data_IF_764533669045
#
_entry.id   IF_764533669045
#
_cell.length_a   1.000
_cell.length_b   1.000
_cell.length_c   1.000
_cell.angle_alpha   90.00
_cell.angle_beta   90.00
_cell.angle_gamma   90.00
#
_symmetry.space_group_name_H-M   'P 1'
#
loop_
_entity.id
_entity.type
_entity.pdbx_description
1 polymer ?
#
# COMPACT_ATOMS: atom_id res chain seq x y z
N UNK A 1 -5.18 -22.00 -6.99
CA UNK A 1 -4.37 -20.42 -7.54
C UNK A 1 -6.27 -19.42 -7.16
N UNK A 2 -6.14 -18.91 -5.75
CA UNK A 2 -7.59 -18.54 -6.05
C UNK A 2 -7.15 -16.46 -6.16
N UNK A 3 -7.70 -16.30 -7.61
CA UNK A 3 -7.54 -15.04 -8.21
C UNK A 3 -9.09 -14.52 -7.58
N UNK A 4 -9.16 -14.43 -6.54
CA UNK A 4 -10.13 -12.96 -5.54
C UNK A 4 -9.67 -11.55 -6.48
N UNK A 5 -10.76 -11.10 -7.14
CA UNK A 5 -10.86 -10.10 -7.79
C UNK A 5 -10.64 -9.16 -6.28
N UNK A 6 -9.51 -8.09 -6.62
CA UNK A 6 -9.60 -7.10 -5.51
C UNK A 6 -10.68 -6.02 -5.24
N UNK A 7 -11.58 -6.71 -4.56
CA UNK A 7 -12.57 -6.29 -3.93
C UNK A 7 -11.29 -4.94 -3.12
N UNK A 8 -11.47 -4.04 -3.27
CA UNK A 8 -11.18 -2.88 -2.22
C UNK A 8 -11.82 -2.92 -0.82
N UNK A 9 -11.29 -3.43 -0.50
CA UNK A 9 -11.68 -3.79 1.58
C UNK A 9 -11.60 -2.06 2.12
N UNK A 10 -12.03 -1.84 2.91
CA UNK A 10 -11.71 -0.80 3.83
C UNK A 10 -10.55 -0.53 4.11
N UNK A 11 -9.86 0.61 3.89
CA UNK A 11 -8.76 1.13 4.06
C UNK A 11 -7.59 -0.16 4.57
N UNK A 12 -6.18 -0.24 3.78
CA UNK A 12 -5.01 -1.20 3.83
C UNK A 12 -4.29 -0.84 5.17
N UNK A 13 -4.26 -1.63 6.01
CA UNK A 13 -3.54 -1.79 7.55
C UNK A 13 -2.26 -1.79 7.24
N UNK A 14 -1.36 -1.46 7.49
CA UNK A 14 0.48 -1.33 6.99
C UNK A 14 0.86 -1.59 8.63
N UNK A 15 1.67 -2.72 9.39
CA UNK A 15 2.01 -2.61 10.48
C UNK A 15 3.71 -1.90 10.29
N UNK A 16 4.20 -1.66 10.98
CA UNK A 16 5.75 -1.14 11.43
C UNK A 16 6.00 -2.30 12.31
N UNK A 17 7.14 -3.64 11.38
CA UNK A 17 7.84 -4.66 11.46
C UNK A 17 8.48 -3.70 12.86
N UNK A 18 9.26 -2.80 12.86
CA UNK A 18 9.78 -2.57 13.87
C UNK A 18 9.12 -2.15 15.34
N UNK A 19 7.96 -2.03 15.25
CA UNK A 19 7.10 -1.26 16.65
C UNK A 19 6.11 -2.67 16.64
N UNK A 20 6.37 -3.98 16.63
CA UNK A 20 5.29 -4.89 16.70
C UNK A 20 4.33 -4.45 17.58
N UNK A 21 4.13 -3.59 18.24
CA UNK A 21 2.72 -3.37 19.03
C UNK A 21 2.71 -2.35 19.18
N UNK A 22 3.09 -1.35 17.83
CA UNK A 22 2.72 0.00 17.85
C UNK A 22 1.14 0.29 17.40
N UNK A 23 0.94 1.17 16.69
CA UNK A 23 -0.40 1.61 15.34
C UNK A 23 -0.23 1.25 14.51
N UNK A 24 -1.68 0.57 14.02
CA UNK A 24 -1.78 0.33 12.66
C UNK A 24 -2.02 1.10 11.68
N UNK A 25 -0.76 1.43 10.66
CA UNK A 25 -1.20 2.81 10.08
C UNK A 25 -2.08 2.31 8.78
N UNK A 26 -3.18 3.07 8.69
CA UNK A 26 -4.63 2.78 7.55
C UNK A 26 -4.05 4.12 6.27
N UNK A 27 -4.20 3.35 5.17
CA UNK A 27 -4.32 3.99 4.22
C UNK A 27 -5.89 3.81 3.30
N UNK A 28 -6.23 4.95 2.87
CA UNK A 28 -7.45 5.24 2.06
C UNK A 28 -7.35 3.91 0.83
N UNK A 29 -8.06 3.07 0.05
CA UNK A 29 -7.69 1.96 -0.71
C UNK A 29 -7.66 3.27 -2.04
N UNK A 30 -8.46 4.04 -2.24
CA UNK A 30 -7.89 4.65 -3.70
C UNK A 30 -6.39 5.15 -3.99
N UNK A 31 -6.12 6.19 -2.86
CA UNK A 31 -4.48 6.09 -2.75
C UNK A 31 -3.81 5.44 -2.69
N UNK A 32 -3.77 4.56 -1.82
CA UNK A 32 -3.03 3.19 -1.68
C UNK A 32 -2.78 2.67 -3.40
N UNK A 33 -4.32 2.12 -4.38
CA UNK A 33 -3.92 2.02 -5.14
C UNK A 33 -3.21 2.75 -6.51
N UNK A 34 -3.69 4.05 -6.19
CA UNK A 34 -2.66 5.11 -7.18
C UNK A 34 -1.15 5.02 -6.60
N UNK A 35 -0.68 4.47 -5.56
CA UNK A 35 0.87 4.40 -4.91
C UNK A 35 1.03 2.93 -5.84
N UNK A 36 0.55 2.14 -5.15
CA UNK A 36 1.14 0.81 -6.04
C UNK A 36 0.82 0.82 -7.87
N UNK A 37 0.06 1.41 -8.10
CA UNK A 37 0.34 1.79 -10.26
C UNK A 37 1.46 2.52 -10.29
N UNK A 38 2.30 3.63 -9.71
CA UNK A 38 3.15 4.25 -9.92
C UNK A 38 4.37 3.79 -9.08
N UNK A 39 4.53 3.01 -8.24
CA UNK A 39 5.57 2.02 -8.27
C UNK A 39 6.04 1.01 -9.19
N UNK A 40 4.80 0.35 -9.62
CA UNK A 40 4.67 -0.82 -10.85
C UNK A 40 4.94 0.09 -12.55
N UNK A 41 4.42 1.27 -12.24
CA UNK A 41 4.97 1.97 -13.46
C UNK A 41 6.65 2.24 -13.38
N UNK A 42 7.44 2.50 -12.41
CA UNK A 42 8.48 2.70 -12.23
C UNK A 42 8.79 4.33 -12.28
N UNK A 43 7.42 4.71 -11.87
CA UNK A 43 7.14 6.41 -11.42
C UNK A 43 7.61 6.41 -9.78
N UNK A 44 8.49 5.80 -9.14
CA UNK A 44 8.72 5.87 -8.09
C UNK A 44 9.67 7.18 -8.19
N UNK A 45 9.15 8.43 -7.72
CA UNK A 45 9.70 9.43 -7.23
C UNK A 45 10.72 9.36 -6.34
N UNK A 46 12.18 8.90 -7.27
CA UNK A 46 13.57 8.97 -6.70
C UNK A 46 13.77 10.37 -7.02
N UNK A 47 13.41 11.66 -6.36
CA UNK A 47 14.11 12.48 -6.60
C UNK A 47 15.94 12.49 -6.47
N UNK A 48 16.33 12.12 -7.76
CA UNK A 48 18.27 12.18 -7.52
C UNK A 48 18.99 10.60 -6.78
N UNK A 49 18.75 10.05 -7.32
CA UNK A 49 19.41 8.34 -7.39
C UNK A 49 19.71 8.02 -8.71
#
# INVERSE_FOLDING_TARGET
MDLRGAEVGPDEGVRDSKLPHGPILVFGASPWVAFLADVKGGRSVHPDQ
#
